data_IF_567469710891
#
_entry.id   IF_567469710891
#
_cell.length_a   1.000
_cell.length_b   1.000
_cell.length_c   1.000
_cell.angle_alpha   90.00
_cell.angle_beta   90.00
_cell.angle_gamma   90.00
#
_symmetry.space_group_name_H-M   'P 1'
#
loop_
_entity.id
_entity.type
_entity.pdbx_description
1 polymer ?
#
# COMPACT_ATOMS: atom_id res chain seq x y z
N UNK A 1 17.72 4.66 -11.21
CA UNK A 1 16.10 5.08 -11.39
C UNK A 1 16.03 4.61 -10.09
N UNK A 2 16.10 3.68 -9.14
CA UNK A 2 16.19 3.70 -7.79
C UNK A 2 16.62 4.87 -6.69
N UNK A 3 17.39 5.77 -7.12
CA UNK A 3 18.08 7.32 -6.49
C UNK A 3 17.19 8.34 -6.77
N UNK A 4 16.50 8.46 -7.39
CA UNK A 4 15.93 9.46 -7.81
C UNK A 4 14.41 9.05 -6.63
N UNK A 5 14.00 8.21 -6.33
CA UNK A 5 13.02 7.02 -5.42
C UNK A 5 13.11 8.01 -4.01
N UNK A 6 14.49 7.58 -3.48
CA UNK A 6 14.97 7.75 -2.11
C UNK A 6 14.91 9.11 -1.49
N UNK A 7 15.32 9.93 -2.66
CA UNK A 7 15.87 11.20 -2.19
C UNK A 7 15.07 12.20 -1.49
N UNK A 8 13.35 12.08 -1.92
CA UNK A 8 12.39 12.70 -0.64
C UNK A 8 11.84 12.55 -0.35
N UNK A 9 11.97 11.56 0.76
CA UNK A 9 11.26 10.80 1.59
C UNK A 9 11.38 11.51 2.43
N UNK A 10 12.15 11.74 3.43
CA UNK A 10 12.03 12.11 4.86
C UNK A 10 11.51 13.46 5.17
N UNK A 11 11.78 14.29 4.52
CA UNK A 11 10.64 15.51 4.26
C UNK A 11 9.32 15.58 4.00
N UNK A 12 9.03 14.40 3.26
CA UNK A 12 7.40 14.19 2.90
C UNK A 12 6.30 13.36 3.51
N UNK A 13 7.19 12.46 4.40
CA UNK A 13 6.42 11.61 5.22
C UNK A 13 6.87 12.19 6.69
N UNK A 14 6.42 13.47 7.21
CA UNK A 14 6.27 13.39 8.46
C UNK A 14 5.50 12.29 9.70
N UNK A 15 5.97 12.13 10.55
CA UNK A 15 5.18 11.19 11.72
C UNK A 15 3.91 12.31 11.96
N UNK A 16 2.59 11.61 11.85
CA UNK A 16 1.59 12.36 11.82
C UNK A 16 0.87 11.64 13.02
N UNK A 17 0.00 12.06 13.82
CA UNK A 17 -0.65 11.35 14.63
C UNK A 17 -2.51 11.95 14.22
N UNK A 18 -2.45 12.17 12.83
CA UNK A 18 -4.02 12.23 12.23
C UNK A 18 -4.67 11.32 12.34
N UNK A 19 -6.14 11.99 12.51
CA UNK A 19 -7.51 10.91 12.93
C UNK A 19 -7.42 9.95 11.34
N UNK A 20 -7.00 8.64 11.56
CA UNK A 20 -7.98 7.77 10.35
C UNK A 20 -9.35 8.05 10.11
N UNK A 21 -9.63 7.47 8.79
CA UNK A 21 -10.83 7.76 8.59
C UNK A 21 -11.85 6.76 9.67
N UNK A 22 -13.31 7.33 9.52
CA UNK A 22 -14.22 6.24 10.10
C UNK A 22 -14.68 5.05 9.66
N UNK A 23 -14.06 5.42 8.18
CA UNK A 23 -14.67 4.17 7.64
C UNK A 23 -13.38 3.62 6.83
N UNK A 24 -13.05 2.30 7.42
CA UNK A 24 -11.92 1.55 6.92
C UNK A 24 -11.75 1.72 5.37
N UNK A 25 -10.18 2.12 5.32
CA UNK A 25 -10.20 2.70 3.79
C UNK A 25 -8.79 1.45 3.44
N UNK A 26 -9.25 1.46 2.47
CA UNK A 26 -7.85 0.14 1.91
C UNK A 26 -7.69 1.41 0.68
N UNK A 27 -6.08 1.39 0.50
CA UNK A 27 -5.58 2.27 -0.40
C UNK A 27 -4.56 1.20 -1.64
N UNK A 28 -4.55 1.79 -2.89
CA UNK A 28 -4.32 1.87 -3.86
C UNK A 28 -3.64 3.15 -4.62
N UNK A 29 -2.33 3.32 -4.91
CA UNK A 29 -1.98 4.28 -5.29
C UNK A 29 -1.05 4.59 -6.56
N UNK A 30 -1.54 5.13 -7.97
CA UNK A 30 -0.99 4.55 -9.03
C UNK A 30 -1.16 5.58 -10.41
N UNK A 31 -0.75 5.05 -11.47
CA UNK A 31 -1.08 5.31 -12.43
C UNK A 31 -1.86 4.56 -13.69
N UNK A 32 -3.00 5.16 -14.50
CA UNK A 32 -3.64 3.84 -15.21
C UNK A 32 -2.94 2.86 -15.76
N UNK A 33 -1.97 3.00 -16.21
CA UNK A 33 -1.18 1.67 -16.96
C UNK A 33 -1.29 0.73 -15.97
N UNK A 34 -1.19 0.78 -14.52
CA UNK A 34 -0.85 -0.67 -13.67
C UNK A 34 -2.50 -0.33 -12.30
N UNK A 35 -3.72 0.64 -12.98
CA UNK A 35 -4.92 0.33 -12.03
C UNK A 35 -5.78 -0.40 -12.79
N UNK A 36 -5.15 -1.72 -14.08
CA UNK A 36 -5.76 -2.71 -14.65
C UNK A 36 -5.44 -3.90 -13.44
N UNK A 37 -4.50 -3.97 -12.78
CA UNK A 37 -4.34 -5.26 -11.88
C UNK A 37 -5.17 -5.39 -10.71
N UNK A 38 -5.84 -4.48 -10.04
CA UNK A 38 -6.99 -4.11 -9.31
C UNK A 38 -8.15 -5.10 -9.68
N UNK A 39 -8.41 -5.48 -11.24
CA UNK A 39 -9.56 -6.48 -11.95
C UNK A 39 -8.94 -7.88 -11.18
N UNK A 40 -7.56 -8.25 -11.34
CA UNK A 40 -7.28 -9.32 -10.74
C UNK A 40 -7.42 -9.91 -9.20
N UNK A 41 -7.90 -8.79 -8.43
CA UNK A 41 -8.41 -8.81 -7.47
C UNK A 41 -9.42 -8.68 -6.73
N UNK A 42 -10.06 -8.27 -8.39
CA UNK A 42 -11.69 -7.72 -7.68
C UNK A 42 -12.73 -8.30 -7.06
N UNK A 43 -12.67 -9.60 -6.80
CA UNK A 43 -13.46 -10.62 -6.73
C UNK A 43 -12.86 -10.67 -4.86
N UNK A 44 -11.91 -10.82 -4.29
CA UNK A 44 -11.46 -10.47 -3.32
C UNK A 44 -11.81 -9.27 -2.51
N UNK A 45 -11.73 -8.36 -3.60
CA UNK A 45 -12.35 -6.41 -2.98
C UNK A 45 -14.20 -6.75 -2.76
N UNK A 46 -14.36 -7.38 -3.32
CA UNK A 46 -16.19 -7.85 -3.15
C UNK A 46 -16.52 -8.22 -1.90
N UNK A 47 -15.90 -9.25 -2.19
CA UNK A 47 -16.02 -10.15 -0.83
C UNK A 47 -15.60 -9.51 0.78
N UNK A 48 -14.19 -8.59 0.91
CA UNK A 48 -13.87 -7.72 1.55
C UNK A 48 -14.94 -6.44 2.01
N UNK A 49 -15.44 -6.11 0.98
CA UNK A 49 -16.38 -4.62 1.22
C UNK A 49 -17.69 -5.43 1.84
N UNK A 50 -18.54 -6.72 1.28
CA UNK A 50 -19.80 -6.94 1.62
C UNK A 50 -19.97 -7.14 2.86
N UNK A 51 -20.95 -5.98 3.18
CA UNK A 51 -21.96 -6.62 5.01
C UNK A 51 -20.48 -5.53 5.73
N UNK A 52 -19.90 -5.10 5.15
CA UNK A 52 -18.52 -4.15 6.55
C UNK A 52 -18.89 -2.92 5.90
N UNK A 53 -18.34 -1.41 7.23
CA UNK A 53 -17.98 -0.53 6.58
C UNK A 53 -16.36 -0.10 6.10
N UNK A 54 -15.67 -0.46 4.67
CA UNK A 54 -15.17 -0.33 4.11
C UNK A 54 -15.08 -0.36 2.87
N UNK A 55 -14.25 0.77 2.44
CA UNK A 55 -13.88 1.72 0.94
C UNK A 55 -12.73 1.13 0.36
N UNK A 56 -12.53 0.98 -0.75
CA UNK A 56 -11.23 1.21 -1.64
C UNK A 56 -10.68 2.53 -2.39
N UNK A 57 -10.33 2.97 -1.96
CA UNK A 57 -9.71 4.12 -2.42
C UNK A 57 -8.55 4.21 -3.24
N UNK A 58 -8.43 4.41 -4.59
CA UNK A 58 -7.90 4.70 -5.56
C UNK A 58 -7.29 5.74 -6.10
N UNK A 59 -6.29 6.05 -5.95
CA UNK A 59 -5.43 7.50 -6.34
C UNK A 59 -4.35 7.30 -7.37
N UNK A 60 -5.01 7.90 -8.28
CA UNK A 60 -4.61 8.53 -9.64
C UNK A 60 -4.52 7.10 -10.95
N UNK A 61 -6.01 5.97 -10.08
CA UNK A 61 -5.94 5.59 -11.61
C UNK A 61 -6.51 5.74 -13.08
N UNK A 62 -6.64 6.62 -12.98
CA UNK A 62 -7.64 7.45 -14.05
C UNK A 62 -9.11 6.73 -13.89
N UNK A 63 -9.82 6.81 -15.00
CA UNK A 63 -10.64 5.78 -15.49
C UNK A 63 -10.80 4.40 -15.46
N UNK A 64 -11.20 3.80 -14.45
CA UNK A 64 -11.09 2.32 -13.91
C UNK A 64 -12.67 1.99 -13.48
N UNK A 65 -13.33 1.23 -14.30
CA UNK A 65 -14.86 0.15 -13.91
C UNK A 65 -14.31 -0.88 -12.79
N UNK A 66 -14.72 -1.23 -11.40
CA UNK A 66 -14.42 -2.33 -10.57
C UNK A 66 -16.16 -2.43 -9.96
N UNK A 67 -16.68 -3.08 -11.48
CA UNK A 67 -17.91 -3.62 -11.06
C UNK A 67 -18.19 -4.45 -9.64
N UNK A 68 -19.21 -3.91 -8.51
CA UNK A 68 -19.13 -4.95 -7.39
C UNK A 68 -18.28 -4.76 -6.51
N UNK A 69 -17.28 -3.33 -6.44
CA UNK A 69 -16.65 -3.23 -5.39
C UNK A 69 -17.17 -1.67 -4.81
N UNK A 70 -17.19 -1.36 -3.62
CA UNK A 70 -17.60 -0.22 -3.13
C UNK A 70 -16.33 0.61 -3.45
N UNK A 71 -15.77 1.80 -3.68
CA UNK A 71 -14.84 2.24 -4.38
C UNK A 71 -15.54 3.83 -4.70
N UNK A 72 -13.66 4.52 -4.13
CA UNK A 72 -13.72 6.38 -4.65
C UNK A 72 -12.62 6.03 -5.37
N UNK A 73 -12.69 7.33 -6.27
CA UNK A 73 -11.61 7.29 -7.57
C UNK A 73 -11.03 8.58 -7.13
N UNK A 74 -9.82 8.93 -6.76
CA UNK A 74 -9.01 10.26 -6.31
C UNK A 74 -8.33 10.51 -7.64
N UNK A 75 -7.86 12.26 -7.84
CA UNK A 75 -7.01 12.18 -8.56
C UNK A 75 -5.44 12.62 -7.73
N UNK A 76 -4.34 12.19 -8.64
CA UNK A 76 -3.15 11.97 -7.79
C UNK A 76 -2.89 13.39 -8.30
N UNK A 77 -2.33 14.12 -6.95
CA UNK A 77 -1.30 15.02 -7.02
C UNK A 77 -0.41 14.99 -6.20
N UNK A 78 0.90 15.69 -5.48
CA UNK A 78 1.99 15.32 -5.14
C UNK A 78 1.94 16.02 -3.61
N UNK A 79 1.23 17.10 -3.45
CA UNK A 79 0.59 18.03 -2.57
C UNK A 79 -0.24 17.26 -1.75
N UNK A 80 -1.00 16.55 -1.75
CA UNK A 80 -2.17 15.48 -1.62
C UNK A 80 -1.97 14.15 -1.35
N UNK A 81 -0.72 13.93 -1.91
CA UNK A 81 -0.85 12.22 -1.44
C UNK A 81 -0.29 11.68 -0.14
N UNK A 82 0.52 12.31 0.45
CA UNK A 82 0.63 12.57 2.08
C UNK A 82 -0.93 12.40 2.81
N UNK A 83 -1.44 13.33 2.66
CA UNK A 83 -2.66 13.41 3.67
C UNK A 83 -3.67 12.55 3.27
N UNK A 84 -3.66 11.79 1.86
CA UNK A 84 -4.74 10.62 1.35
C UNK A 84 -4.36 10.13 1.88
N UNK A 85 -2.62 9.34 1.67
CA UNK A 85 -2.34 8.13 2.28
C UNK A 85 -2.41 8.14 3.66
N UNK A 86 -2.52 9.32 4.46
CA UNK A 86 -2.63 8.94 6.11
C UNK A 86 -4.13 8.95 6.53
N UNK A 87 -4.93 9.11 5.84
CA UNK A 87 -6.38 8.60 6.30
C UNK A 87 -6.24 7.23 6.13
N UNK A 88 -5.59 6.35 5.07
CA UNK A 88 -5.66 4.99 5.20
C UNK A 88 -5.68 3.98 5.87
N UNK A 89 -6.29 2.84 5.97
CA UNK A 89 -5.73 2.14 7.12
C UNK A 89 -4.84 0.89 6.33
N UNK A 90 -5.04 0.36 5.11
CA UNK A 90 -4.28 -0.70 4.42
C UNK A 90 -4.01 0.07 2.83
N UNK A 91 -2.66 -0.53 2.69
CA UNK A 91 -2.13 -0.51 1.57
C UNK A 91 -1.36 -1.50 0.29
N UNK A 92 -2.40 -1.82 -0.63
CA UNK A 92 -2.45 -3.11 -1.45
C UNK A 92 -1.51 -2.64 -2.79
N UNK A 93 -0.83 -3.93 -2.80
CA UNK A 93 0.27 -3.49 -4.46
C UNK A 93 -0.19 -4.84 -5.08
N UNK A 94 -1.40 -5.21 -5.77
CA UNK A 94 -1.59 -6.48 -7.25
C UNK A 94 -0.46 -5.77 -7.74
N UNK A 95 0.34 -7.10 -8.08
CA UNK A 95 0.81 -7.44 -9.07
C UNK A 95 1.10 -8.97 -9.79
N UNK A 96 1.01 -8.84 -11.72
CA UNK A 96 0.66 -9.96 -12.03
C UNK A 96 1.88 -10.77 -11.87
N UNK A 97 2.56 -11.94 -11.71
CA UNK A 97 3.81 -12.65 -12.24
C UNK A 97 4.15 -12.82 -13.32
N UNK A 98 5.28 -11.45 -13.55
CA UNK A 98 5.91 -11.41 -14.78
C UNK A 98 6.97 -10.68 -14.64
N UNK A 99 7.54 -11.15 -15.77
CA UNK A 99 9.41 -10.24 -15.25
C UNK A 99 9.24 -8.76 -15.24
N UNK A 100 8.74 -8.48 -16.16
CA UNK A 100 8.26 -6.87 -16.25
C UNK A 100 7.82 -6.14 -14.70
N UNK A 101 6.53 -6.92 -14.04
CA UNK A 101 6.13 -6.77 -12.61
C UNK A 101 7.42 -6.75 -11.81
N UNK A 102 8.16 -7.85 -11.98
CA UNK A 102 9.19 -8.21 -10.82
C UNK A 102 10.07 -7.18 -10.82
N UNK A 103 10.59 -6.48 -11.88
CA UNK A 103 11.45 -5.44 -12.12
C UNK A 103 11.21 -4.29 -11.94
N UNK A 104 9.80 -4.16 -11.32
CA UNK A 104 9.32 -2.64 -10.61
C UNK A 104 10.62 -2.65 -9.39
N UNK A 105 10.24 -1.66 -8.84
CA UNK A 105 10.93 -0.49 -7.21
C UNK A 105 9.95 -0.54 -6.56
N UNK A 106 8.69 -0.89 -6.98
CA UNK A 106 7.70 -0.82 -5.21
C UNK A 106 8.17 0.38 -4.52
N UNK A 107 7.93 1.76 -5.15
CA UNK A 107 7.80 2.78 -4.42
C UNK A 107 6.24 3.00 -3.66
N UNK A 108 5.64 2.64 -4.06
CA UNK A 108 4.02 2.65 -3.58
C UNK A 108 4.07 1.69 -2.30
N UNK A 109 5.11 0.86 -2.35
CA UNK A 109 5.20 0.10 -0.73
C UNK A 109 5.50 0.94 -0.05
N UNK A 110 6.81 1.21 -0.52
CA UNK A 110 7.46 2.49 0.87
C UNK A 110 7.08 3.41 1.05
N UNK A 111 6.15 3.90 -0.03
CA UNK A 111 4.97 5.00 0.53
C UNK A 111 4.01 4.44 1.80
N UNK A 112 2.98 4.07 1.52
CA UNK A 112 2.25 3.15 2.59
C UNK A 112 3.13 2.79 3.54
N UNK A 113 4.33 2.13 3.72
CA UNK A 113 5.13 1.92 5.52
C UNK A 113 5.43 3.48 5.52
N UNK A 114 5.86 4.03 5.01
CA UNK A 114 6.31 5.34 5.50
C UNK A 114 4.64 6.28 6.05
N UNK A 115 3.51 6.14 6.02
CA UNK A 115 2.35 6.52 6.22
C UNK A 115 2.10 5.77 7.66
N UNK A 116 2.74 4.56 7.88
CA UNK A 116 2.75 3.78 8.87
C UNK A 116 1.36 2.80 8.34
N UNK A 117 1.05 2.40 7.12
CA UNK A 117 0.04 1.57 6.72
C UNK A 117 0.81 0.20 6.49
N UNK A 118 0.40 -0.77 7.14
CA UNK A 118 0.82 -2.40 6.87
C UNK A 118 0.24 -2.48 5.68
N UNK A 119 1.15 -3.52 4.96
CA UNK A 119 0.14 -3.90 3.66
C UNK A 119 0.24 -4.98 2.68
N UNK A 120 -0.86 -5.17 2.07
CA UNK A 120 -1.12 -6.36 1.49
C UNK A 120 -0.36 -6.42 -0.18
N UNK A 121 0.35 -7.43 -0.31
CA UNK A 121 0.84 -7.49 -1.71
C UNK A 121 1.26 -8.93 -2.80
N UNK A 122 1.17 -8.91 -3.18
CA UNK A 122 1.29 -10.04 -4.68
C UNK A 122 2.52 -9.85 -4.09
N UNK A 123 3.56 -11.66 -3.94
CA UNK A 123 4.82 -12.13 -3.78
C UNK A 123 5.42 -12.29 -4.96
N UNK A 124 5.79 -10.95 -5.78
CA UNK A 124 6.73 -10.30 -7.14
C UNK A 124 7.38 -9.41 -6.68
N UNK A 125 8.75 -10.17 -7.14
CA UNK A 125 9.90 -9.23 -7.35
C UNK A 125 10.12 -8.53 -5.56
N UNK A 126 10.28 -7.50 -5.59
CA UNK A 126 10.79 -6.81 -3.92
C UNK A 126 9.45 -6.80 -3.50
N UNK A 127 8.34 -6.72 -3.89
CA UNK A 127 7.45 -7.29 -2.56
C UNK A 127 7.88 -7.96 -1.98
N UNK A 128 8.46 -9.29 -2.01
CA UNK A 128 8.79 -10.70 -1.30
C UNK A 128 9.75 -9.75 0.00
N UNK A 129 10.47 -8.92 -0.26
CA UNK A 129 11.92 -8.29 0.11
C UNK A 129 11.43 -7.06 1.35
N UNK A 130 10.07 -6.33 0.70
CA UNK A 130 9.42 -5.42 1.41
C UNK A 130 8.95 -5.81 2.40
N UNK A 131 7.97 -6.96 2.38
CA UNK A 131 7.29 -7.72 3.29
C UNK A 131 7.39 -8.37 4.22
N UNK A 132 7.99 -8.36 5.77
CA UNK A 132 8.26 -9.07 6.61
C UNK A 132 6.46 -9.85 7.14
N UNK A 133 6.50 -10.98 6.60
CA UNK A 133 5.07 -12.20 6.50
C UNK A 133 5.24 -12.04 8.32
N UNK A 134 3.65 -11.36 8.44
CA UNK A 134 3.17 -11.29 9.99
C UNK A 134 3.62 -9.86 10.51
N UNK A 135 4.85 -9.58 10.92
CA UNK A 135 5.28 -8.29 11.03
C UNK A 135 4.97 -6.63 10.44
N UNK A 136 5.13 -6.56 8.93
CA UNK A 136 4.48 -5.70 8.63
C UNK A 136 3.86 -5.37 7.48
N UNK A 137 3.43 -6.66 7.61
CA UNK A 137 2.16 -6.62 6.19
C UNK A 137 2.00 -8.55 6.06
N UNK A 138 1.47 -8.76 4.83
CA UNK A 138 1.01 -10.12 4.04
C UNK A 138 1.20 -9.95 2.89
N UNK A 139 1.84 -11.18 2.20
CA UNK A 139 2.01 -11.47 0.92
C UNK A 139 0.89 -11.86 0.00
N UNK A 140 -0.02 -12.09 -0.53
CA UNK A 140 -1.26 -12.73 -1.28
C UNK A 140 -1.27 -12.92 -2.37
N UNK A 141 -1.22 -14.54 -2.99
CA UNK A 141 -1.32 -14.91 -4.01
C UNK A 141 -2.65 -14.96 -4.77
N UNK A 142 -3.29 -15.56 -4.10
CA UNK A 142 -4.95 -15.72 -4.30
C UNK A 142 -6.32 -15.04 -3.90
N UNK A 143 -6.78 -14.97 -4.63
CA UNK A 143 -8.26 -13.62 -4.09
C UNK A 143 -8.61 -14.42 -2.40
N UNK A 144 -8.49 -15.98 -2.02
CA UNK A 144 -8.87 -16.11 -0.75
C UNK A 144 -7.54 -15.65 0.11
N UNK A 145 -6.07 -15.76 -0.12
CA UNK A 145 -5.35 -14.87 0.64
C UNK A 145 -5.87 -13.64 1.21
N UNK A 146 -5.95 -12.79 -0.23
CA UNK A 146 -6.45 -11.34 -0.42
C UNK A 146 -7.31 -11.02 0.92
N UNK A 147 -8.58 -12.00 0.58
CA UNK A 147 -10.12 -11.51 1.22
C UNK A 147 -9.36 -12.05 2.77
N UNK A 148 -8.77 -13.14 3.10
CA UNK A 148 -8.19 -13.59 4.59
C UNK A 148 -7.76 -12.39 5.03
N UNK A 149 -6.31 -11.89 4.52
CA UNK A 149 -5.35 -10.90 5.13
C UNK A 149 -5.97 -9.47 5.10
N UNK A 150 -6.82 -8.82 3.95
CA UNK A 150 -7.52 -7.73 4.48
C UNK A 150 -8.60 -7.60 5.48
N UNK A 151 -9.47 -8.83 5.62
CA UNK A 151 -10.31 -8.89 6.65
C UNK A 151 -9.96 -9.03 7.87
N UNK A 152 -8.87 -9.96 8.05
CA UNK A 152 -7.90 -10.16 9.15
C UNK A 152 -7.65 -8.70 9.63
N UNK A 153 -6.77 -7.85 8.89
CA UNK A 153 -6.39 -6.19 9.43
C UNK A 153 -7.73 -5.43 9.54
N UNK A 154 -8.37 -6.09 9.12
CA UNK A 154 -10.44 -4.98 9.89
C UNK A 154 -10.67 -5.24 10.59
N UNK A 155 -10.50 -6.88 11.20
CA UNK A 155 -10.84 -7.13 12.64
C UNK A 155 -10.13 -6.86 13.60
N UNK A 156 -8.50 -6.46 13.24
CA UNK A 156 -7.87 -5.94 14.53
C UNK A 156 -7.43 -4.75 14.62
N UNK A 157 -8.07 -3.87 15.11
CA UNK A 157 -7.10 -2.67 14.93
C UNK A 157 -5.62 -2.32 15.48
N UNK A 158 -5.18 -3.60 16.56
CA UNK A 158 -3.80 -3.30 17.54
C UNK A 158 -2.89 -3.93 16.27
N UNK A 159 -3.53 -4.73 15.65
CA UNK A 159 -2.41 -5.48 14.13
C UNK A 159 -2.06 -4.62 13.19
N UNK A 160 -3.23 -3.65 13.30
CA UNK A 160 -3.06 -2.59 12.04
C UNK A 160 -1.99 -1.56 12.69
N UNK A 161 -1.77 -1.04 13.61
CA UNK A 161 -1.52 -0.30 14.37
C UNK A 161 0.16 -0.64 14.69
N UNK A 162 0.39 -1.77 15.18
CA UNK A 162 1.92 -3.17 15.31
C UNK A 162 2.34 -2.71 14.01
N UNK A 163 1.85 -3.27 13.12
CA UNK A 163 2.60 -4.08 11.73
C UNK A 163 2.91 -2.81 11.05
N UNK A 164 1.89 -1.10 11.42
CA UNK A 164 2.08 0.27 10.29
C UNK A 164 3.53 0.34 11.00
N UNK A 165 3.57 0.30 12.18
CA UNK A 165 4.75 1.10 13.39
C UNK A 165 6.15 0.06 12.91
N UNK A 166 6.32 -1.18 12.39
CA UNK A 166 6.82 -2.10 11.96
C UNK A 166 7.30 -1.91 10.91
N UNK A 167 6.23 -1.69 9.83
CA UNK A 167 7.09 -1.09 8.42
C UNK A 167 7.32 -0.02 8.24
N UNK A 168 6.81 1.10 8.87
CA UNK A 168 8.03 2.37 9.28
C UNK A 168 8.89 2.53 9.64
N UNK A 169 9.42 1.50 10.40
CA UNK A 169 10.85 1.54 11.37
C UNK A 169 11.13 0.79 10.11
N UNK A 170 11.23 -0.11 9.42
CA UNK A 170 12.16 -0.96 7.97
C UNK A 170 12.09 0.14 6.89
N UNK A 171 11.44 0.92 6.98
CA UNK A 171 11.59 1.88 5.64
C UNK A 171 12.32 2.89 6.13
N UNK A 172 12.66 3.89 7.93
CA UNK A 172 13.24 4.52 8.22
C UNK A 172 14.69 3.52 8.14
N UNK A 173 15.05 2.93 8.44
CA UNK A 173 16.29 2.21 8.63
C UNK A 173 16.78 1.46 6.97
N UNK A 174 15.90 1.41 6.33
CA UNK A 174 16.68 0.94 5.04
C UNK A 174 16.59 1.75 3.84
N UNK A 175 15.19 2.43 3.54
CA UNK A 175 15.08 3.34 2.56
C UNK A 175 15.37 4.63 2.95
N UNK A 176 15.82 5.00 3.89
CA UNK A 176 15.59 6.69 4.05
C UNK A 176 17.01 7.61 3.97
N UNK A 177 17.22 8.76 2.65
CA UNK A 177 18.22 9.30 2.72
C UNK A 177 19.37 9.06 3.95
N UNK A 178 18.73 9.64 5.02
CA UNK A 178 20.11 9.21 6.26
C UNK A 178 21.06 8.22 6.47
N UNK A 179 20.41 6.97 5.85
CA UNK A 179 21.17 5.87 5.95
C UNK A 179 21.33 5.50 4.58
N UNK A 180 21.14 6.17 3.02
CA UNK A 180 21.64 5.58 2.02
C UNK A 180 22.25 6.55 1.82
N UNK A 181 22.38 8.24 1.89
CA UNK A 181 23.66 8.87 1.50
C UNK A 181 25.05 8.42 2.21
N UNK A 182 25.55 7.93 3.04
CA UNK A 182 26.63 7.63 3.50
C UNK A 182 27.54 6.22 2.81
N UNK A 183 26.39 5.58 1.88
CA UNK A 183 26.97 4.41 0.81
C UNK A 183 27.58 5.02 -0.57
N UNK A 184 27.31 6.01 -0.89
CA UNK A 184 27.75 6.60 -2.30
C UNK A 184 28.55 7.82 -1.97
N UNK A 185 29.55 8.04 -0.54
CA UNK A 185 30.61 8.65 -0.48
C UNK A 185 31.81 8.14 -0.26
#
# INVERSE_FOLDING_TARGET
IFWFCITKWSRNYPISNKQKNSVFTIVWIGSPSTAKYLHDISPALIEVCKGRNIIVRLIGAGEIDLIGVNYESLSWSKEKEFNLLNECHVGIMPLPDTPWAAGKCNLKMIQYMACGLPVVASPVGMNIELVDKDKNGYLAKTNKDWTRNLIKLYDNPDLLSTMGNLGRRKVEDRYSLHKQYPRYI
#
